data_IF_583264451214
#
_entry.id   IF_583264451214
#
_cell.length_a   1.000
_cell.length_b   1.000
_cell.length_c   1.000
_cell.angle_alpha   90.00
_cell.angle_beta   90.00
_cell.angle_gamma   90.00
#
_symmetry.space_group_name_H-M   'P 1'
#
loop_
_entity.id
_entity.type
_entity.pdbx_description
1 polymer ?
#
# COMPACT_ATOMS: atom_id res chain seq x y z
N UNK A 1 -10.51 47.76 72.78
CA UNK A 1 -9.44 47.72 71.16
C UNK A 1 -9.70 46.13 70.99
N UNK A 2 -10.84 45.75 70.36
CA UNK A 2 -11.16 44.31 70.14
C UNK A 2 -10.62 44.59 68.51
N UNK A 3 -9.67 42.98 68.45
CA UNK A 3 -8.79 43.21 66.85
C UNK A 3 -10.13 41.44 66.72
N UNK A 4 -10.85 41.92 66.00
CA UNK A 4 -11.91 40.68 65.60
C UNK A 4 -11.28 39.64 63.85
N UNK A 5 -10.84 38.65 64.11
CA UNK A 5 -9.74 37.87 63.32
C UNK A 5 -10.98 36.99 62.12
N UNK A 6 -10.63 36.88 61.05
CA UNK A 6 -11.11 36.47 59.65
C UNK A 6 -10.94 35.12 59.45
N UNK A 7 -12.05 34.06 59.28
CA UNK A 7 -11.62 32.95 59.06
C UNK A 7 -11.33 32.75 57.58
N UNK A 8 -10.51 32.03 57.69
CA UNK A 8 -9.67 31.50 56.25
C UNK A 8 -10.52 30.60 55.39
N UNK A 9 -11.07 30.40 54.32
CA UNK A 9 -11.36 29.71 53.15
C UNK A 9 -10.35 28.99 52.68
N UNK A 10 -10.44 27.59 53.19
CA UNK A 10 -9.76 26.74 52.26
C UNK A 10 -10.28 26.06 51.87
N UNK A 11 -9.82 26.80 49.98
CA UNK A 11 -10.13 25.75 48.92
C UNK A 11 -9.83 23.91 48.98
N UNK A 12 -10.38 22.98 48.94
CA UNK A 12 -10.26 22.15 48.24
C UNK A 12 -9.93 21.84 46.62
N UNK A 13 -8.98 21.52 46.61
CA UNK A 13 -8.48 21.54 44.87
C UNK A 13 -8.73 19.47 45.15
N UNK A 14 -10.49 19.34 44.46
CA UNK A 14 -10.44 18.21 43.68
C UNK A 14 -9.91 17.88 42.91
N UNK A 15 -8.91 16.94 42.69
CA UNK A 15 -8.44 16.69 41.49
C UNK A 15 -9.29 14.79 40.95
N UNK A 16 -9.49 15.70 40.06
CA UNK A 16 -10.76 14.64 39.07
C UNK A 16 -9.36 13.85 38.37
N UNK A 17 -8.86 12.51 38.66
CA UNK A 17 -8.61 11.51 37.88
C UNK A 17 -9.45 11.31 37.05
N UNK A 18 -9.20 11.93 35.74
CA UNK A 18 -9.78 11.19 34.04
C UNK A 18 -8.95 9.77 34.50
N UNK A 19 -9.76 8.76 34.55
CA UNK A 19 -9.44 7.62 33.94
C UNK A 19 -9.48 7.33 32.57
N UNK A 20 -8.95 7.18 32.13
CA UNK A 20 -9.09 6.64 30.20
C UNK A 20 -8.71 5.43 30.75
N UNK A 21 -9.90 4.43 30.37
CA UNK A 21 -9.87 3.26 29.84
C UNK A 21 -9.46 3.21 28.90
N UNK A 22 -8.02 2.62 28.67
CA UNK A 22 -7.57 1.99 27.92
C UNK A 22 -8.15 0.31 27.40
N UNK A 23 -9.38 0.51 26.29
CA UNK A 23 -9.21 -1.41 26.39
C UNK A 23 -7.90 -1.47 25.98
N UNK A 24 -7.62 -2.53 26.99
CA UNK A 24 -6.28 -3.42 26.52
C UNK A 24 -7.41 -4.64 25.51
N UNK A 25 -6.76 -4.66 24.93
CA UNK A 25 -7.69 -5.96 24.14
C UNK A 25 -6.93 -6.96 24.70
N UNK A 26 -7.14 -8.29 24.70
CA UNK A 26 -6.51 -9.21 25.00
C UNK A 26 -5.87 -9.99 23.96
N UNK A 27 -4.33 -9.93 24.54
CA UNK A 27 -3.67 -11.48 24.18
C UNK A 27 -4.39 -12.58 23.18
N UNK A 28 -3.40 -13.21 22.21
CA UNK A 28 -4.00 -14.49 21.42
C UNK A 28 -4.03 -15.03 22.49
N UNK A 29 -4.87 -15.87 22.52
CA UNK A 29 -5.62 -17.22 23.16
C UNK A 29 -4.27 -18.21 22.65
N UNK A 30 -4.04 -19.01 24.09
CA UNK A 30 -3.59 -20.00 23.14
C UNK A 30 -3.65 -21.18 22.03
N UNK A 31 -5.15 -21.50 22.10
CA UNK A 31 -5.87 -21.98 21.15
C UNK A 31 -5.60 -21.47 19.67
N UNK A 32 -5.73 -19.55 19.81
CA UNK A 32 -5.64 -19.37 18.50
C UNK A 32 -4.19 -19.35 18.17
N UNK A 33 -3.16 -19.23 18.84
CA UNK A 33 -1.66 -19.34 18.52
C UNK A 33 -1.81 -20.46 18.39
N UNK A 34 -2.02 -21.40 18.72
CA UNK A 34 -1.96 -22.67 17.98
C UNK A 34 -2.29 -23.23 16.98
N UNK A 35 -3.48 -22.00 16.25
CA UNK A 35 -3.82 -22.31 14.82
C UNK A 35 -2.76 -21.70 13.65
N UNK A 36 -1.94 -20.74 13.79
CA UNK A 36 -0.90 -19.77 13.14
C UNK A 36 0.60 -20.49 13.59
N UNK A 37 0.90 -20.31 12.22
CA UNK A 37 2.63 -20.91 12.03
C UNK A 37 2.74 -21.08 10.77
N UNK A 38 4.39 -21.47 10.57
CA UNK A 38 4.86 -21.33 9.52
C UNK A 38 4.41 -23.20 8.91
N UNK A 39 4.64 -23.75 9.43
CA UNK A 39 3.95 -25.67 8.98
C UNK A 39 3.04 -25.80 9.97
N UNK A 40 2.25 -26.99 9.35
CA UNK A 40 1.15 -27.82 10.23
C UNK A 40 0.26 -27.29 10.78
N UNK A 41 -0.38 -26.22 10.51
CA UNK A 41 -1.12 -25.23 11.16
C UNK A 41 -2.32 -24.44 9.90
N UNK A 42 -3.56 -24.36 10.37
CA UNK A 42 -4.66 -24.15 9.61
C UNK A 42 -4.24 -22.74 9.10
N UNK A 43 -3.28 -21.64 9.55
CA UNK A 43 -3.22 -20.34 9.34
C UNK A 43 -1.79 -20.27 9.14
N UNK A 44 -1.22 -19.67 8.04
CA UNK A 44 0.07 -19.26 7.61
C UNK A 44 0.46 -18.09 9.32
N UNK A 45 1.77 -17.36 8.82
CA UNK A 45 2.04 -16.75 9.89
C UNK A 45 1.41 -15.40 9.70
N UNK A 46 1.20 -15.41 8.23
CA UNK A 46 0.68 -13.74 7.84
C UNK A 46 -1.11 -13.47 8.15
N UNK A 47 -1.62 -14.87 8.50
CA UNK A 47 -2.98 -15.24 9.26
C UNK A 47 -4.10 -15.71 8.08
N UNK A 48 -3.25 -15.76 6.83
CA UNK A 48 -4.09 -16.46 5.75
C UNK A 48 -4.33 -18.09 5.83
N UNK A 49 -5.68 -18.31 5.00
CA UNK A 49 -6.20 -19.59 5.30
C UNK A 49 -4.90 -20.55 4.27
N UNK A 50 -3.98 -21.31 5.34
CA UNK A 50 -3.38 -22.68 4.23
C UNK A 50 -4.24 -23.12 3.41
N UNK A 51 -5.00 -24.02 3.62
CA UNK A 51 -5.31 -24.59 3.08
C UNK A 51 -6.38 -23.96 1.27
N UNK A 52 -6.27 -24.92 0.57
CA UNK A 52 -6.76 -24.65 -0.46
C UNK A 52 -8.31 -24.32 -0.86
N UNK A 53 -9.00 -23.73 -1.97
CA UNK A 53 -10.15 -23.55 -2.00
C UNK A 53 -10.80 -25.24 -2.73
N UNK A 54 -12.37 -25.39 -1.88
CA UNK A 54 -13.11 -26.60 -2.29
C UNK A 54 -13.13 -26.95 -3.96
N UNK A 55 -13.13 -25.86 -4.26
CA UNK A 55 -12.93 -26.24 -6.09
C UNK A 55 -11.93 -26.31 -6.57
N UNK A 56 -10.36 -26.33 -5.85
CA UNK A 56 -9.12 -26.63 -6.27
C UNK A 56 -8.54 -25.02 -7.18
N UNK A 57 -9.01 -24.45 -7.57
CA UNK A 57 -8.85 -23.35 -8.24
C UNK A 57 -7.79 -21.96 -7.17
N UNK A 58 -7.73 -22.06 -5.90
CA UNK A 58 -6.61 -21.77 -5.02
C UNK A 58 -5.97 -22.98 -4.54
N UNK A 59 -5.00 -22.81 -4.88
CA UNK A 59 -4.35 -23.91 -4.27
C UNK A 59 -3.89 -23.62 -2.35
N UNK A 60 -3.52 -24.90 -1.86
CA UNK A 60 -2.58 -24.82 -0.53
C UNK A 60 -1.69 -24.07 -0.32
N UNK A 61 -1.32 -23.19 0.55
CA UNK A 61 -0.14 -22.77 0.99
C UNK A 61 0.83 -23.22 1.04
N UNK A 62 2.25 -22.87 0.62
CA UNK A 62 3.41 -23.86 1.12
C UNK A 62 4.22 -22.61 0.98
N UNK A 63 5.32 -22.61 2.34
CA UNK A 63 6.84 -21.64 2.45
C UNK A 63 7.59 -22.16 1.58
N UNK A 64 7.58 -21.83 -0.10
CA UNK A 64 7.80 -22.14 -1.01
C UNK A 64 8.16 -21.31 -1.90
N UNK A 65 9.11 -20.33 -1.37
CA UNK A 65 9.57 -18.84 -1.97
C UNK A 65 9.91 -19.40 -3.70
N UNK A 66 9.71 -18.26 -4.73
CA UNK A 66 10.05 -18.49 -6.44
C UNK A 66 11.36 -18.55 -6.50
N UNK A 67 11.46 -19.99 -7.51
CA UNK A 67 12.68 -20.15 -7.88
C UNK A 67 13.21 -18.99 -8.57
N UNK A 68 14.59 -18.74 -8.72
CA UNK A 68 14.82 -17.63 -9.38
C UNK A 68 15.25 -17.92 -10.47
N UNK A 69 14.43 -17.62 -11.67
CA UNK A 69 14.78 -17.95 -13.08
C UNK A 69 16.28 -18.05 -13.19
N UNK A 70 16.35 -19.39 -14.19
CA UNK A 70 17.71 -19.42 -15.28
C UNK A 70 18.21 -18.68 -16.21
N UNK A 71 18.73 -17.68 -16.13
CA UNK A 71 19.62 -16.40 -16.69
C UNK A 71 19.21 -14.92 -15.85
N UNK A 72 18.84 -15.24 -15.29
CA UNK A 72 18.21 -14.30 -14.38
C UNK A 72 19.66 -13.22 -13.69
N UNK A 73 19.57 -12.22 -13.73
CA UNK A 73 20.95 -11.30 -12.82
C UNK A 73 20.45 -10.31 -12.63
N UNK A 74 21.12 -10.05 -10.91
CA UNK A 74 20.96 -8.65 -10.41
C UNK A 74 21.11 -7.71 -11.04
N UNK A 75 19.77 -6.97 -10.84
CA UNK A 75 20.30 -5.13 -11.32
C UNK A 75 19.98 -5.15 -12.76
N UNK A 76 18.79 -6.50 -13.14
CA UNK A 76 18.21 -6.62 -14.63
C UNK A 76 16.86 -6.66 -14.17
N UNK A 77 16.01 -6.62 -15.49
CA UNK A 77 14.68 -6.62 -15.56
C UNK A 77 14.12 -8.18 -14.66
N UNK A 78 13.51 -8.42 -14.18
CA UNK A 78 13.07 -10.15 -13.33
C UNK A 78 12.59 -10.79 -14.97
N UNK A 79 12.97 -11.82 -14.97
CA UNK A 79 12.22 -13.09 -15.90
C UNK A 79 11.00 -13.56 -15.30
N UNK A 80 10.05 -13.95 -16.26
CA UNK A 80 8.88 -14.32 -15.63
C UNK A 80 8.93 -15.52 -15.54
N UNK A 81 8.77 -16.18 -14.15
CA UNK A 81 9.00 -17.43 -13.47
C UNK A 81 7.84 -18.24 -13.45
N UNK A 82 6.81 -17.67 -14.34
CA UNK A 82 5.56 -18.54 -14.88
C UNK A 82 5.10 -18.61 -16.21
N UNK A 83 6.62 -17.65 -16.94
CA UNK A 83 6.23 -17.66 -18.41
C UNK A 83 5.27 -18.95 -19.61
N UNK A 84 5.77 -20.14 -18.50
CA UNK A 84 4.93 -21.15 -19.43
C UNK A 84 3.28 -21.54 -19.16
N UNK A 85 2.80 -20.84 -17.90
CA UNK A 85 1.03 -20.89 -17.84
C UNK A 85 0.56 -20.20 -18.81
N UNK A 86 -0.32 -20.80 -19.05
CA UNK A 86 -1.49 -20.42 -19.79
C UNK A 86 -2.85 -19.74 -19.46
N UNK A 87 -3.38 -19.01 -20.20
CA UNK A 87 -4.97 -18.06 -19.79
C UNK A 87 -5.49 -19.49 -19.84
N UNK A 88 -6.47 -19.45 -18.70
CA UNK A 88 -7.76 -20.54 -18.66
C UNK A 88 -8.63 -19.88 -19.06
N UNK A 89 -9.18 -19.27 -18.97
CA UNK A 89 -10.14 -18.21 -19.61
C UNK A 89 -10.15 -17.03 -19.93
N UNK A 90 -11.09 -16.64 -20.49
CA UNK A 90 -11.01 -14.54 -20.21
C UNK A 90 -12.46 -14.43 -20.31
N UNK A 91 -12.60 -13.14 -19.14
CA UNK A 91 -13.90 -12.28 -18.80
C UNK A 91 -13.91 -11.38 -19.57
N UNK A 92 -14.83 -11.01 -20.27
CA UNK A 92 -15.67 -10.02 -21.23
C UNK A 92 -16.39 -9.20 -21.02
N UNK A 93 -16.79 -8.49 -21.54
CA UNK A 93 -18.07 -7.60 -21.42
C UNK A 93 -19.29 -8.65 -21.58
N UNK A 94 -19.03 -9.43 -22.49
CA UNK A 94 -20.12 -10.57 -22.98
C UNK A 94 -20.51 -11.53 -21.78
N UNK A 95 -19.49 -11.92 -21.10
CA UNK A 95 -19.81 -12.85 -19.93
C UNK A 95 -19.10 -12.80 -18.53
N UNK A 96 -19.02 -11.32 -18.51
CA UNK A 96 -18.59 -10.73 -16.85
C UNK A 96 -19.68 -11.12 -15.60
N UNK A 97 -21.25 -11.44 -16.05
CA UNK A 97 -22.22 -11.61 -15.19
C UNK A 97 -22.19 -13.18 -14.48
N UNK A 98 -21.15 -13.81 -15.33
CA UNK A 98 -21.44 -15.00 -14.63
C UNK A 98 -20.65 -15.56 -13.95
N UNK A 99 -19.28 -14.32 -13.75
CA UNK A 99 -18.62 -14.18 -12.78
C UNK A 99 -18.65 -12.72 -11.89
N UNK A 100 -19.47 -12.30 -11.60
CA UNK A 100 -20.01 -11.05 -10.95
C UNK A 100 -19.53 -11.52 -9.25
N UNK A 101 -19.71 -12.38 -8.90
CA UNK A 101 -19.36 -12.76 -7.33
C UNK A 101 -18.02 -12.98 -7.23
N UNK A 102 -17.25 -13.09 -8.01
CA UNK A 102 -15.39 -12.83 -7.86
C UNK A 102 -14.63 -11.62 -8.94
N UNK A 103 -15.79 -10.66 -8.79
CA UNK A 103 -15.23 -9.34 -9.48
C UNK A 103 -15.73 -7.91 -8.13
N UNK A 104 -15.10 -7.38 -7.62
CA UNK A 104 -15.05 -5.65 -7.45
C UNK A 104 -16.03 -5.21 -8.34
N UNK A 105 -16.46 -4.09 -7.30
CA UNK A 105 -17.82 -3.20 -8.20
C UNK A 105 -16.71 -2.32 -9.01
N UNK A 106 -15.66 -1.86 -9.09
CA UNK A 106 -15.20 -0.83 -10.24
C UNK A 106 -14.70 -2.24 -11.31
N UNK A 107 -14.47 -3.02 -11.21
CA UNK A 107 -14.12 -4.27 -12.52
C UNK A 107 -15.44 -4.54 -13.31
N UNK A 108 -16.49 -5.03 -12.43
CA UNK A 108 -17.90 -4.82 -12.95
C UNK A 108 -18.05 -3.27 -14.09
N UNK A 109 -17.66 -2.02 -12.98
CA UNK A 109 -17.71 -1.36 -13.94
C UNK A 109 -17.43 -1.07 -14.93
N UNK A 110 -15.49 -1.69 -15.17
CA UNK A 110 -14.73 -1.61 -16.09
C UNK A 110 -15.41 -2.20 -17.51
N UNK A 111 -16.24 -3.19 -17.25
CA UNK A 111 -16.64 -4.13 -18.11
C UNK A 111 -18.07 -3.74 -18.68
N UNK A 112 -19.27 -2.78 -18.15
CA UNK A 112 -19.92 -2.03 -18.24
C UNK A 112 -19.75 -0.45 -19.15
N UNK A 113 -18.71 -0.44 -19.29
CA UNK A 113 -17.70 1.49 -19.74
C UNK A 113 -17.16 0.67 -20.70
N UNK A 114 -16.68 -0.62 -20.93
CA UNK A 114 -15.40 -0.58 -22.30
C UNK A 114 -15.69 -1.83 -22.76
N UNK A 115 -16.56 -1.97 -24.28
CA UNK A 115 -16.88 -3.04 -24.64
C UNK A 115 -15.46 -3.86 -24.68
N UNK A 116 -14.37 -3.42 -25.25
CA UNK A 116 -13.05 -4.14 -25.28
C UNK A 116 -11.86 -4.08 -24.44
N UNK A 117 -12.88 -4.33 -22.35
CA UNK A 117 -11.99 -4.62 -21.42
C UNK A 117 -12.61 -5.99 -21.16
N UNK A 118 -11.37 -6.72 -21.26
CA UNK A 118 -11.10 -8.41 -20.54
C UNK A 118 -10.02 -8.41 -19.59
N UNK A 119 -10.35 -9.72 -19.06
CA UNK A 119 -9.18 -10.35 -18.06
C UNK A 119 -8.88 -11.19 -18.48
N UNK A 120 -7.96 -12.02 -18.65
CA UNK A 120 -7.07 -13.14 -19.02
C UNK A 120 -7.05 -13.92 -17.64
N UNK A 121 -7.47 -14.67 -17.42
CA UNK A 121 -7.66 -15.63 -16.30
C UNK A 121 -6.51 -16.59 -16.14
N UNK A 122 -5.61 -16.61 -15.10
CA UNK A 122 -4.72 -17.52 -15.18
C UNK A 122 -4.36 -18.22 -13.93
N UNK A 123 -3.79 -19.36 -13.86
CA UNK A 123 -3.41 -20.38 -12.59
C UNK A 123 -3.39 -19.63 -11.45
N UNK A 124 -4.13 -19.73 -10.32
CA UNK A 124 -3.72 -18.92 -9.15
C UNK A 124 -2.14 -19.43 -8.37
N UNK A 125 -1.49 -18.78 -8.46
CA UNK A 125 0.28 -18.88 -7.85
C UNK A 125 0.14 -17.67 -6.32
N UNK A 126 -0.06 -18.54 -5.43
CA UNK A 126 0.27 -18.03 -3.82
C UNK A 126 2.23 -17.56 -3.60
N UNK A 127 2.18 -16.69 -4.57
CA UNK A 127 4.11 -16.66 -4.80
C UNK A 127 4.34 -15.16 -3.92
N UNK A 128 3.14 -14.67 -2.92
CA UNK A 128 3.79 -13.62 -1.76
C UNK A 128 4.18 -14.06 -0.77
N UNK A 129 5.42 -15.13 -1.05
CA UNK A 129 6.40 -15.84 0.21
C UNK A 129 7.65 -15.16 0.58
N UNK A 130 7.58 -14.65 1.97
CA UNK A 130 8.28 -13.84 2.52
C UNK A 130 9.91 -15.01 3.23
N UNK A 131 10.80 -14.34 3.63
CA UNK A 131 12.06 -14.73 4.21
C UNK A 131 11.57 -15.16 5.79
N UNK A 132 12.20 -16.31 6.53
CA UNK A 132 11.70 -16.55 7.40
C UNK A 132 11.69 -15.44 8.42
N UNK A 133 12.65 -14.66 8.61
CA UNK A 133 12.54 -13.76 9.39
C UNK A 133 11.64 -12.66 9.87
N UNK A 134 10.60 -12.45 8.73
CA UNK A 134 9.49 -11.95 8.56
C UNK A 134 8.31 -12.72 9.57
N UNK A 135 8.54 -13.89 8.95
CA UNK A 135 7.52 -14.90 9.66
C UNK A 135 7.91 -15.04 11.16
N UNK A 136 8.80 -15.13 11.55
CA UNK A 136 9.23 -14.98 12.81
C UNK A 136 8.95 -14.26 13.61
N UNK A 137 8.80 -12.57 13.07
CA UNK A 137 8.52 -11.31 13.64
C UNK A 137 6.95 -11.38 13.64
N UNK A 138 6.21 -11.68 12.77
CA UNK A 138 5.08 -11.53 12.73
C UNK A 138 4.14 -12.53 13.68
N UNK A 139 5.35 -13.80 13.92
CA UNK A 139 4.58 -14.71 15.11
C UNK A 139 4.65 -14.28 16.70
N UNK A 140 5.86 -13.45 16.56
CA UNK A 140 5.90 -12.92 17.94
C UNK A 140 5.26 -11.65 18.17
N UNK A 141 4.88 -10.62 16.86
CA UNK A 141 3.90 -9.94 16.69
C UNK A 141 2.45 -10.23 17.88
N UNK A 142 2.05 -11.58 17.46
CA UNK A 142 1.05 -12.05 18.11
C UNK A 142 0.73 -11.70 19.51
N UNK A 143 2.22 -11.41 20.38
CA UNK A 143 2.39 -11.68 22.19
C UNK A 143 2.64 -10.13 22.42
N UNK A 144 3.43 -9.44 21.52
CA UNK A 144 3.92 -8.17 21.95
C UNK A 144 2.75 -6.88 21.21
N UNK A 145 2.13 -7.07 20.38
CA UNK A 145 1.18 -5.86 19.22
C UNK A 145 0.28 -5.13 20.20
N UNK A 146 0.09 -4.25 20.07
CA UNK A 146 -1.01 -3.51 21.26
C UNK A 146 -1.79 -2.84 20.16
N UNK A 147 -2.91 -2.62 20.15
CA UNK A 147 -3.86 -1.68 19.55
C UNK A 147 -3.78 -0.59 20.65
N UNK A 148 -3.90 0.55 19.51
CA UNK A 148 -3.92 1.52 20.36
C UNK A 148 -4.58 3.06 19.42
N UNK A 149 -5.19 3.73 20.29
CA UNK A 149 -6.10 4.98 19.00
C UNK A 149 -5.96 6.18 20.16
N UNK A 150 -6.28 7.33 19.21
CA UNK A 150 -5.65 8.46 19.89
C UNK A 150 -7.12 9.46 19.32
N UNK A 151 -8.22 9.59 20.44
CA UNK A 151 -9.35 10.15 20.71
C UNK A 151 -9.02 11.70 20.31
N UNK A 152 -7.82 12.73 20.77
CA UNK A 152 -7.60 13.87 20.34
C UNK A 152 -7.36 14.03 18.87
N UNK A 153 -7.31 13.07 18.24
CA UNK A 153 -6.83 13.13 16.53
C UNK A 153 -8.35 12.10 15.80
N UNK A 154 -9.26 12.78 15.82
CA UNK A 154 -10.31 11.90 15.97
C UNK A 154 -10.45 10.44 16.32
N UNK A 155 -9.74 9.84 17.08
CA UNK A 155 -9.70 7.98 16.92
C UNK A 155 -8.81 7.69 15.96
N UNK A 156 -7.59 8.38 15.74
CA UNK A 156 -6.83 7.59 14.85
C UNK A 156 -6.34 6.73 15.68
N UNK A 157 -6.17 5.33 14.31
CA UNK A 157 -6.19 4.06 15.51
C UNK A 157 -4.35 3.80 14.56
N UNK A 158 -3.66 2.76 15.68
CA UNK A 158 -2.77 2.53 15.06
C UNK A 158 -1.97 1.39 16.07
N UNK A 159 -1.14 0.91 16.63
CA UNK A 159 0.00 -0.32 17.22
C UNK A 159 0.89 0.22 17.55
N UNK A 160 1.47 -0.33 19.43
CA UNK A 160 2.74 -0.55 19.73
C UNK A 160 2.81 -1.92 19.91
N UNK A 161 4.37 -1.81 20.20
CA UNK A 161 5.16 -3.39 20.62
C UNK A 161 5.64 -4.32 19.18
N UNK A 162 4.37 -3.95 17.93
CA UNK A 162 4.84 -4.30 16.73
C UNK A 162 6.48 -4.06 16.07
N UNK A 163 6.69 -5.17 15.66
CA UNK A 163 8.04 -4.91 14.87
C UNK A 163 8.25 -5.68 13.16
N UNK A 164 8.49 -5.06 12.51
CA UNK A 164 8.63 -6.11 11.25
C UNK A 164 8.26 -6.40 10.28
N UNK A 165 7.03 -6.47 11.07
CA UNK A 165 5.97 -7.76 9.78
C UNK A 165 4.30 -7.12 10.31
N UNK A 166 3.40 -7.65 9.73
CA UNK A 166 2.09 -7.49 10.27
C UNK A 166 1.78 -7.61 11.71
N UNK A 167 0.86 -6.30 12.12
CA UNK A 167 1.06 -6.16 13.58
C UNK A 167 -0.10 -7.20 14.04
N UNK A 168 -0.87 -7.34 13.56
CA UNK A 168 -2.27 -8.05 13.80
C UNK A 168 -2.35 -9.54 12.84
N UNK A 169 -1.82 -10.74 12.98
CA UNK A 169 -2.06 -11.39 12.06
C UNK A 169 -3.22 -12.27 12.14
N UNK A 170 -3.74 -12.21 13.24
CA UNK A 170 -5.18 -12.47 13.49
C UNK A 170 -5.92 -11.16 14.19
N UNK A 171 -6.35 -10.88 12.89
CA UNK A 171 -6.95 -9.37 13.46
C UNK A 171 -8.60 -9.53 14.12
N UNK A 172 -8.68 -8.76 14.93
CA UNK A 172 -10.56 -9.03 15.78
C UNK A 172 -11.15 -8.30 15.54
N UNK A 173 -11.14 -7.23 14.84
CA UNK A 173 -11.82 -6.13 14.23
C UNK A 173 -11.43 -5.64 12.92
N UNK A 174 -12.26 -5.01 12.40
CA UNK A 174 -11.54 -3.75 10.97
C UNK A 174 -10.45 -2.90 11.15
N UNK A 175 -10.62 -2.35 12.39
CA UNK A 175 -9.18 -1.62 12.78
C UNK A 175 -7.58 -2.28 12.58
N UNK A 176 -7.87 -3.31 13.33
CA UNK A 176 -6.53 -4.26 13.26
C UNK A 176 -6.53 -4.97 11.96
N UNK A 177 -7.34 -5.22 11.69
CA UNK A 177 -7.10 -5.54 9.78
C UNK A 177 -6.83 -4.62 8.80
N UNK A 178 -7.30 -3.22 9.15
CA UNK A 178 -6.60 -2.03 8.25
C UNK A 178 -5.28 -2.25 8.84
N UNK A 179 -4.58 -2.10 10.05
CA UNK A 179 -3.23 -1.60 10.58
C UNK A 179 -2.53 -2.52 9.76
N UNK A 180 -3.03 -4.03 9.42
CA UNK A 180 -1.90 -4.91 8.72
C UNK A 180 -1.56 -4.31 7.41
N UNK A 181 -2.52 -3.53 6.89
CA UNK A 181 -1.74 -3.00 5.36
C UNK A 181 -0.86 -1.95 5.93
N UNK A 182 -0.84 -0.80 6.87
CA UNK A 182 0.55 -0.13 7.31
C UNK A 182 1.16 -1.04 7.98
N UNK A 183 1.11 -2.08 8.63
CA UNK A 183 2.67 -2.16 9.09
C UNK A 183 3.18 -3.56 8.44
N UNK A 184 2.67 -3.97 6.86
CA UNK A 184 2.90 -5.19 5.88
C UNK A 184 4.36 -4.98 5.75
N UNK A 185 5.41 -6.11 5.13
CA UNK A 185 6.21 -5.98 4.99
C UNK A 185 6.81 -5.53 3.79
N UNK A 186 7.64 -4.84 3.34
CA UNK A 186 7.81 -4.02 2.31
C UNK A 186 9.12 -3.93 2.00
N UNK A 187 9.51 -3.99 0.37
CA UNK A 187 10.72 -3.79 0.03
C UNK A 187 11.36 -2.75 0.39
N UNK A 188 13.27 -3.18 1.10
CA UNK A 188 13.63 -2.54 2.13
C UNK A 188 14.37 -1.45 1.23
N UNK A 189 15.52 -1.33 0.37
CA UNK A 189 15.88 -0.32 -0.30
C UNK A 189 15.43 -0.41 -2.09
N UNK A 190 15.16 0.63 -2.41
CA UNK A 190 15.14 1.13 -3.54
C UNK A 190 15.44 2.30 -4.23
N UNK A 191 16.66 1.98 -5.42
CA UNK A 191 16.44 3.32 -6.39
C UNK A 191 15.85 2.86 -7.96
N UNK A 192 14.76 3.12 -8.29
CA UNK A 192 14.37 3.10 -9.46
C UNK A 192 14.35 4.23 -10.28
N UNK A 193 13.59 4.19 -11.20
CA UNK A 193 13.11 4.84 -12.34
C UNK A 193 11.38 4.82 -12.67
N UNK A 194 10.96 5.47 -12.45
CA UNK A 194 9.14 5.42 -13.26
C UNK A 194 9.04 6.51 -13.68
N UNK A 195 7.81 5.76 -14.57
CA UNK A 195 7.19 7.02 -15.27
C UNK A 195 5.62 6.73 -14.75
N UNK A 196 4.75 8.23 -15.01
CA UNK A 196 3.73 8.65 -14.75
C UNK A 196 3.14 8.59 -16.02
N UNK A 197 1.75 8.20 -16.41
CA UNK A 197 1.24 7.91 -18.07
C UNK A 197 -0.27 8.51 -17.58
N UNK A 198 -0.60 9.86 -17.55
CA UNK A 198 -1.92 11.06 -17.52
C UNK A 198 -2.64 10.70 -19.06
N UNK A 199 -3.48 9.74 -19.23
CA UNK A 199 -4.15 9.36 -20.66
C UNK A 199 -5.46 10.30 -20.43
N UNK A 200 -5.28 11.02 -21.55
CA UNK A 200 -6.33 11.95 -22.05
C UNK A 200 -7.77 11.52 -22.71
N UNK A 201 -9.04 11.59 -22.56
CA UNK A 201 -9.95 10.87 -23.28
C UNK A 201 -9.95 10.18 -24.75
N UNK A 202 -9.43 11.00 -25.48
CA UNK A 202 -8.92 11.10 -26.53
C UNK A 202 -7.87 9.66 -27.17
N UNK A 203 -7.25 9.04 -25.88
CA UNK A 203 -6.02 8.24 -26.10
C UNK A 203 -4.64 8.66 -25.41
N UNK A 204 -4.67 10.03 -26.31
CA UNK A 204 -3.49 10.63 -26.19
C UNK A 204 -2.94 11.02 -24.88
N UNK A 205 -1.59 10.67 -24.57
CA UNK A 205 -1.20 10.57 -22.92
C UNK A 205 -0.09 11.21 -22.74
N UNK A 206 0.15 12.33 -21.85
CA UNK A 206 1.61 12.64 -21.23
C UNK A 206 2.26 11.89 -20.05
N UNK A 207 3.73 11.65 -19.98
CA UNK A 207 4.44 11.12 -19.31
C UNK A 207 5.34 12.25 -18.39
N UNK A 208 5.57 11.75 -17.46
CA UNK A 208 6.48 12.54 -16.22
C UNK A 208 7.03 11.63 -15.68
N UNK A 209 8.45 11.21 -15.75
CA UNK A 209 9.49 10.86 -15.49
C UNK A 209 10.32 10.84 -13.74
N UNK A 210 10.61 10.09 -13.46
CA UNK A 210 10.88 10.15 -11.66
C UNK A 210 12.23 9.09 -11.57
N UNK A 211 12.79 9.92 -10.56
CA UNK A 211 13.70 9.32 -9.86
C UNK A 211 13.17 9.19 -8.26
N UNK A 212 13.29 7.55 -8.11
CA UNK A 212 12.77 7.45 -6.83
C UNK A 212 13.66 6.89 -5.90
N UNK A 213 14.16 7.10 -5.26
CA UNK A 213 15.06 6.19 -3.97
C UNK A 213 14.23 6.29 -2.49
N UNK A 214 13.98 5.28 -1.82
CA UNK A 214 13.46 5.14 -0.56
C UNK A 214 14.55 4.05 0.12
N UNK A 215 14.15 4.02 1.93
CA UNK A 215 14.72 3.06 2.62
C UNK A 215 13.43 2.71 3.75
N UNK A 216 12.84 1.46 3.34
CA UNK A 216 12.04 1.13 4.77
C UNK A 216 12.65 0.57 5.47
N UNK A 217 12.97 1.02 6.70
CA UNK A 217 13.72 0.56 7.98
C UNK A 217 12.44 -0.77 8.80
N UNK A 218 11.16 -0.58 8.15
CA UNK A 218 10.47 -1.46 9.08
C UNK A 218 10.71 -3.04 8.74
N UNK A 219 11.38 -3.48 7.72
CA UNK A 219 11.61 -4.28 6.91
C UNK A 219 12.84 -4.74 6.85
N UNK A 220 13.76 -3.87 7.87
CA UNK A 220 15.53 -4.30 7.43
C UNK A 220 16.00 -4.86 7.75
N UNK A 221 16.87 -6.30 7.86
CA UNK A 221 17.38 -7.02 8.10
C UNK A 221 18.51 -6.55 8.82
N UNK A 222 18.46 -5.60 8.29
CA UNK A 222 20.51 -5.36 9.30
C UNK A 222 20.02 -4.28 10.05
N UNK A 223 18.51 -3.60 10.40
CA UNK A 223 18.56 -3.23 11.99
C UNK A 223 17.98 -4.02 12.69
N UNK A 224 18.43 -3.96 14.12
CA UNK A 224 18.21 -5.15 15.19
C UNK A 224 16.87 -4.73 15.56
N UNK A 225 16.22 -6.11 15.93
CA UNK A 225 15.00 -5.91 15.99
C UNK A 225 14.45 -5.73 17.56
N UNK A 226 15.56 -6.07 18.56
CA UNK A 226 15.56 -5.70 19.88
C UNK A 226 15.79 -4.51 20.08
N UNK A 227 16.67 -3.54 19.29
CA UNK A 227 16.98 -2.71 19.52
C UNK A 227 16.07 -1.50 19.88
N UNK A 228 16.05 -0.79 20.80
CA UNK A 228 14.54 0.25 21.43
C UNK A 228 15.15 1.67 20.47
N UNK A 229 16.20 1.85 19.81
CA UNK A 229 16.46 3.03 19.54
C UNK A 229 16.86 2.45 17.34
N UNK A 230 17.06 1.41 17.61
CA UNK A 230 17.25 0.76 15.86
C UNK A 230 16.31 1.00 15.30
N UNK A 231 14.65 0.91 15.55
CA UNK A 231 13.68 0.90 15.16
C UNK A 231 12.67 2.07 15.57
N UNK A 232 12.82 2.95 15.04
CA UNK A 232 12.44 4.58 15.22
C UNK A 232 11.19 4.63 14.66
N UNK A 233 10.01 4.67 14.93
CA UNK A 233 8.60 4.78 14.96
C UNK A 233 8.26 6.09 14.21
N UNK A 234 9.31 6.87 14.28
CA UNK A 234 9.12 8.14 13.42
C UNK A 234 9.66 8.54 12.16
N UNK A 235 10.42 7.85 11.77
CA UNK A 235 10.89 8.07 10.60
C UNK A 235 11.31 6.63 9.79
N UNK A 236 10.32 5.44 9.66
CA UNK A 236 10.23 4.23 9.35
C UNK A 236 9.95 3.95 7.30
N UNK A 237 9.78 5.32 6.57
CA UNK A 237 10.23 5.64 5.64
C UNK A 237 10.48 6.65 5.12
N UNK A 238 11.76 6.77 4.44
CA UNK A 238 12.91 7.62 3.82
C UNK A 238 12.27 7.98 2.36
N UNK A 239 11.94 8.59 2.12
CA UNK A 239 11.10 8.62 0.67
C UNK A 239 11.89 9.69 -0.11
N UNK A 240 12.23 9.81 -1.26
CA UNK A 240 12.41 10.96 -2.30
C UNK A 240 12.14 10.39 -3.68
N UNK A 241 11.46 11.37 -4.36
CA UNK A 241 11.53 11.52 -5.42
C UNK A 241 11.87 12.56 -6.52
N UNK A 242 12.25 12.19 -7.35
CA UNK A 242 13.05 14.09 -8.55
C UNK A 242 12.18 13.27 -9.20
N UNK A 243 11.66 14.60 -10.05
CA UNK A 243 10.89 14.81 -11.70
C UNK A 243 12.01 14.72 -12.72
N UNK A 244 12.45 14.23 -13.48
CA UNK A 244 13.51 14.26 -14.11
C UNK A 244 12.86 14.47 -15.85
N UNK A 245 11.89 14.44 -16.38
CA UNK A 245 11.15 14.83 -17.52
C UNK A 245 9.51 15.03 -16.69
N UNK A 246 8.77 15.96 -17.82
CA UNK A 246 9.56 16.66 -18.99
C UNK A 246 10.17 18.06 -18.89
N UNK A 247 10.44 18.82 -19.19
CA UNK A 247 11.49 19.79 -18.77
C UNK A 247 10.62 21.41 -17.97
N UNK A 248 9.55 21.36 -18.27
CA UNK A 248 8.41 22.16 -17.45
C UNK A 248 7.79 21.32 -15.66
N UNK A 249 8.87 20.49 -15.35
CA UNK A 249 8.51 19.95 -13.88
C UNK A 249 9.79 19.16 -14.17
N UNK A 250 11.06 18.75 -14.23
CA UNK A 250 12.31 18.71 -14.14
C UNK A 250 12.91 19.65 -13.40
N UNK A 251 13.45 18.96 -12.30
CA UNK A 251 14.10 19.00 -10.72
C UNK A 251 13.29 19.51 -9.90
N UNK A 252 11.95 19.42 -9.95
CA UNK A 252 11.25 19.04 -8.68
C UNK A 252 11.26 17.95 -7.94
N UNK A 253 11.88 18.36 -6.53
CA UNK A 253 11.76 17.17 -5.62
C UNK A 253 10.69 17.24 -4.87
N UNK A 254 10.46 16.04 -3.81
CA UNK A 254 9.47 15.36 -2.91
C UNK A 254 10.43 14.50 -1.95
N UNK A 255 10.53 15.08 -0.69
CA UNK A 255 11.07 14.37 0.51
C UNK A 255 10.04 13.81 1.45
N UNK A 256 9.89 12.53 1.48
CA UNK A 256 8.63 12.25 2.70
C UNK A 256 9.49 11.35 3.58
N UNK A 257 9.73 11.84 5.19
CA UNK A 257 9.46 11.27 6.12
C UNK A 257 8.34 10.26 6.98
N UNK A 258 7.96 9.26 6.82
CA UNK A 258 6.97 8.79 7.65
C UNK A 258 7.33 7.40 8.65
N UNK A 259 5.67 7.90 9.87
CA UNK A 259 5.84 6.95 10.76
C UNK A 259 5.42 6.05 10.42
N UNK A 260 5.66 4.97 11.26
CA UNK A 260 4.89 3.35 10.62
C UNK A 260 3.48 4.02 11.43
N UNK A 261 2.97 4.41 12.43
CA UNK A 261 1.96 4.81 12.69
C UNK A 261 1.71 6.27 12.73
N UNK A 262 0.51 6.73 12.38
CA UNK A 262 0.17 8.48 12.71
C UNK A 262 -0.45 8.85 14.34
N UNK A 263 -0.61 7.99 15.20
CA UNK A 263 -1.28 8.45 16.29
C UNK A 263 -0.71 8.94 17.11
N UNK A 264 0.52 9.48 16.66
CA UNK A 264 1.87 10.31 17.77
C UNK A 264 2.82 11.27 16.68
N UNK A 265 3.03 10.71 15.40
CA UNK A 265 3.97 11.18 14.70
C UNK A 265 3.20 11.76 13.25
N UNK A 266 3.28 12.43 12.54
CA UNK A 266 2.66 12.96 11.38
C UNK A 266 4.03 12.85 10.89
N UNK A 267 3.60 12.59 8.98
CA UNK A 267 4.38 12.78 7.58
C UNK A 267 5.29 14.39 7.56
N UNK A 268 6.63 14.08 7.90
CA UNK A 268 7.09 15.14 7.58
C UNK A 268 7.44 15.10 6.13
N UNK A 269 6.89 16.48 5.20
CA UNK A 269 7.29 16.37 3.74
C UNK A 269 8.07 17.70 3.47
N UNK A 270 8.70 17.75 2.80
CA UNK A 270 10.01 18.96 2.02
C UNK A 270 9.48 18.81 0.18
N UNK A 271 9.07 20.11 0.00
CA UNK A 271 8.90 19.85 -1.65
C UNK A 271 10.37 21.10 -1.95
N UNK A 272 11.05 20.71 -3.29
CA UNK A 272 12.20 21.86 -4.19
C UNK A 272 11.44 22.25 -5.09
N UNK A 273 11.74 23.32 -5.82
CA UNK A 273 10.94 23.96 -6.70
C UNK A 273 12.35 24.57 -7.64
N UNK A 274 12.71 24.15 -8.62
CA UNK A 274 13.62 24.25 -9.13
C UNK A 274 13.40 26.27 -9.94
N UNK A 275 12.52 26.48 -9.99
CA UNK A 275 12.25 27.76 -10.37
C UNK A 275 12.35 28.88 -9.30
N UNK A 276 11.71 28.49 -8.28
CA UNK A 276 11.64 29.28 -6.89
C UNK A 276 13.50 29.23 -6.13
N UNK A 277 13.97 27.57 -6.56
CA UNK A 277 15.29 27.24 -5.85
C UNK A 277 15.15 27.66 -4.09
N UNK A 278 14.06 27.26 -3.75
CA UNK A 278 13.85 26.66 -2.47
C UNK A 278 13.39 25.55 -2.18
N UNK A 279 13.74 25.10 -0.81
CA UNK A 279 13.02 23.96 -0.18
C UNK A 279 11.94 24.52 0.74
N UNK A 280 11.05 23.77 0.45
CA UNK A 280 9.98 24.42 1.65
C UNK A 280 8.75 23.41 2.02
N UNK A 281 8.37 23.51 3.47
CA UNK A 281 7.84 22.46 4.33
C UNK A 281 6.52 22.43 3.35
N UNK A 282 6.38 20.65 3.14
CA UNK A 282 4.89 20.54 2.52
C UNK A 282 3.85 19.54 2.92
N UNK A 283 3.10 20.26 3.98
CA UNK A 283 2.30 19.51 5.02
C UNK A 283 1.14 19.16 4.41
N UNK A 284 0.83 19.75 3.29
CA UNK A 284 -0.29 19.75 2.31
C UNK A 284 0.09 17.75 1.53
N UNK A 285 0.99 17.93 1.68
CA UNK A 285 1.41 15.97 1.19
C UNK A 285 1.10 15.13 1.80
N UNK A 286 -0.36 15.16 2.13
CA UNK A 286 -1.65 14.18 2.84
C UNK A 286 -2.88 13.88 2.43
N UNK A 287 -3.43 13.16 2.30
CA UNK A 287 -5.12 13.22 2.28
C UNK A 287 -5.62 12.82 0.83
N UNK A 288 -6.19 14.06 0.58
CA UNK A 288 -6.94 13.91 -0.79
C UNK A 288 -6.03 14.97 -1.50
N UNK A 289 -5.14 15.63 -1.05
CA UNK A 289 -4.14 16.42 -2.27
C UNK A 289 -3.92 15.66 -3.71
N UNK A 290 -4.13 16.56 -4.55
CA UNK A 290 -3.43 15.37 -6.07
C UNK A 290 -1.95 14.82 -5.54
N UNK A 291 -1.36 13.95 -6.51
CA UNK A 291 -0.17 13.52 -6.12
C UNK A 291 0.75 14.31 -7.65
N UNK A 292 1.99 14.68 -7.38
CA UNK A 292 2.70 15.42 -8.22
C UNK A 292 2.85 14.73 -9.62
N UNK A 293 2.35 15.11 -10.82
CA UNK A 293 2.51 14.64 -12.09
C UNK A 293 1.07 13.24 -12.23
N UNK A 294 -0.11 13.79 -11.40
CA UNK A 294 -0.90 12.55 -11.37
C UNK A 294 -2.25 13.42 -12.19
N UNK A 295 -2.07 14.63 -12.40
CA UNK A 295 -3.20 15.23 -13.90
C UNK A 295 -4.50 15.28 -12.75
N UNK A 296 -4.71 15.09 -11.85
CA UNK A 296 -6.04 15.30 -10.80
C UNK A 296 -6.93 14.01 -10.64
N UNK A 297 -6.17 12.95 -11.02
CA UNK A 297 -6.68 11.52 -11.17
C UNK A 297 -6.45 10.46 -9.74
N UNK A 298 -5.34 11.36 -9.33
CA UNK A 298 -5.06 10.49 -7.98
C UNK A 298 -4.56 11.43 -7.04
N UNK A 299 -4.74 10.52 -5.11
CA UNK A 299 -4.29 11.81 -4.41
C UNK A 299 -3.59 10.98 -3.74
N UNK A 300 -2.80 11.90 -2.88
CA UNK A 300 -1.46 11.86 -1.53
C UNK A 300 -1.68 10.12 -0.65
N UNK A 301 -2.81 9.97 -0.78
CA UNK A 301 -2.85 9.03 0.19
C UNK A 301 -3.57 7.55 -0.12
N UNK A 302 -3.38 7.66 -1.84
CA UNK A 302 -4.00 6.20 -2.63
C UNK A 302 -2.49 5.67 -3.16
N UNK A 303 -1.51 6.09 -2.43
CA UNK A 303 0.02 5.26 -2.71
C UNK A 303 0.02 3.83 -1.91
N UNK A 304 0.66 2.98 -3.12
CA UNK A 304 0.12 1.37 -2.51
C UNK A 304 -1.01 1.12 -2.16
N UNK A 305 -2.60 1.85 -2.45
CA UNK A 305 -3.74 1.28 -2.07
C UNK A 305 -4.56 2.72 -0.71
N UNK A 306 -3.11 2.17 0.03
CA UNK A 306 -3.52 3.39 1.29
C UNK A 306 -2.44 3.81 2.12
N UNK A 307 -1.63 5.01 1.89
CA UNK A 307 -1.09 5.23 2.50
C UNK A 307 -1.18 7.03 2.60
N UNK A 308 -1.21 7.12 4.70
CA UNK A 308 -1.39 8.54 4.99
C UNK A 308 -2.35 8.51 6.59
N UNK A 309 -2.72 9.02 7.03
CA UNK A 309 -3.27 9.19 8.09
C UNK A 309 -4.95 8.43 8.06
N UNK A 310 -5.16 8.00 9.02
CA UNK A 310 -6.89 7.36 9.10
C UNK A 310 -7.87 7.84 9.87
N UNK A 311 -7.33 8.86 10.15
CA UNK A 311 -8.59 9.67 11.11
C UNK A 311 -9.48 9.81 10.63
N UNK A 312 -9.23 10.69 9.30
CA UNK A 312 -10.79 11.01 8.76
C UNK A 312 -11.77 9.78 8.57
N UNK A 313 -11.41 8.43 8.38
CA UNK A 313 -12.27 7.33 8.14
C UNK A 313 -12.30 6.22 8.99
N UNK A 314 -13.85 5.55 9.19
CA UNK A 314 -13.79 4.12 10.08
C UNK A 314 -14.08 3.41 9.26
N UNK A 315 -13.96 2.11 9.61
CA UNK A 315 -13.70 1.21 9.05
C UNK A 315 -14.75 -0.30 9.04
N UNK A 316 -14.69 -1.07 8.43
CA UNK A 316 -15.77 -2.20 8.93
C UNK A 316 -15.12 -3.34 7.74
N UNK A 317 -14.80 -4.44 8.45
CA UNK A 317 -14.75 -5.71 7.85
C UNK A 317 -15.70 -6.77 7.83
N UNK A 318 -15.60 -6.56 5.72
CA UNK A 318 -16.80 -7.13 5.23
C UNK A 318 -16.17 -8.80 4.63
N UNK A 319 -15.01 -9.75 5.66
CA UNK A 319 -14.75 -10.66 5.75
C UNK A 319 -14.05 -10.83 4.62
N UNK A 320 -13.82 -12.16 4.11
CA UNK A 320 -13.07 -12.70 3.08
C UNK A 320 -13.67 -13.03 2.12
N UNK A 321 -12.90 -12.73 0.97
CA UNK A 321 -14.38 -13.18 -0.66
C UNK A 321 -12.95 -13.43 -1.41
N UNK A 322 -13.46 -14.41 -2.52
CA UNK A 322 -12.41 -15.12 -3.94
C UNK A 322 -12.73 -14.02 -4.71
N UNK A 323 -11.34 -13.21 -5.46
CA UNK A 323 -11.70 -11.80 -6.14
C UNK A 323 -10.48 -12.11 -7.14
N UNK A 324 -10.67 -11.96 -8.08
CA UNK A 324 -9.62 -11.74 -9.38
C UNK A 324 -9.23 -11.04 -9.55
N UNK A 325 -7.97 -10.87 -8.69
CA UNK A 325 -6.76 -9.48 -8.34
C UNK A 325 -5.80 -9.70 -9.58
N UNK A 326 -5.10 -8.52 -10.14
CA UNK A 326 -3.99 -8.76 -10.83
C UNK A 326 -3.13 -9.12 -10.11
N UNK A 327 -2.38 -9.89 -10.82
CA UNK A 327 -1.27 -10.99 -9.74
C UNK A 327 -0.08 -11.68 -10.70
N UNK A 328 1.08 -11.90 -10.10
CA UNK A 328 2.02 -12.03 -11.18
C UNK A 328 2.47 -11.37 -12.69
N UNK A 329 2.05 -9.95 -13.20
CA UNK A 329 2.27 -9.88 -14.62
C UNK A 329 3.87 -9.43 -14.74
N UNK A 330 4.72 -10.45 -14.65
CA UNK A 330 5.73 -9.87 -14.81
C UNK A 330 6.41 -9.53 -16.42
N UNK A 331 5.35 -9.57 -17.23
CA UNK A 331 5.09 -9.29 -18.62
C UNK A 331 4.86 -7.98 -18.78
N UNK A 332 4.86 -7.24 -17.71
CA UNK A 332 4.24 -5.87 -17.61
C UNK A 332 5.21 -5.68 -17.56
N UNK A 333 6.07 -6.18 -16.08
CA UNK A 333 7.88 -5.88 -15.84
C UNK A 333 8.44 -5.46 -16.65
N UNK A 334 8.70 -6.43 -17.38
CA UNK A 334 9.82 -6.56 -18.76
C UNK A 334 10.01 -5.04 -19.27
N UNK A 335 11.79 -5.21 -19.78
CA UNK A 335 11.96 -4.10 -20.50
C UNK A 335 11.44 -3.81 -21.71
N UNK A 336 10.36 -4.86 -22.00
CA UNK A 336 9.96 -4.79 -23.84
C UNK A 336 8.65 -3.90 -23.01
N UNK A 337 7.94 -3.69 -22.03
CA UNK A 337 6.79 -3.13 -22.38
C UNK A 337 6.98 -1.44 -21.94
N UNK A 338 7.17 -1.04 -22.88
CA UNK A 338 7.27 0.33 -23.41
C UNK A 338 5.93 1.14 -22.85
N UNK A 339 5.07 2.00 -22.47
CA UNK A 339 4.52 2.79 -22.65
C UNK A 339 3.82 2.92 -23.99
N UNK A 340 4.05 3.31 -24.78
CA UNK A 340 3.60 2.81 -26.46
C UNK A 340 3.31 1.24 -26.56
N UNK A 341 3.41 0.44 -25.66
CA UNK A 341 2.48 -1.04 -25.68
C UNK A 341 2.15 -1.26 -24.95
N UNK A 342 1.88 -0.78 -23.62
CA UNK A 342 1.52 -1.17 -22.21
C UNK A 342 0.17 -0.09 -22.21
N UNK A 343 -0.25 1.07 -23.40
CA UNK A 343 -1.13 2.00 -23.14
C UNK A 343 -1.89 1.62 -25.30
N UNK A 344 -2.80 1.05 -24.93
CA UNK A 344 -3.50 0.73 -25.91
C UNK A 344 -4.17 1.73 -27.00
N UNK A 345 -4.15 1.81 -28.09
CA UNK A 345 -4.66 2.83 -29.08
C UNK A 345 -5.91 3.48 -28.20
N UNK A 346 -6.58 2.82 -27.54
CA UNK A 346 -8.00 2.96 -27.44
C UNK A 346 -7.76 4.23 -25.73
N UNK A 347 -6.43 4.61 -25.40
CA UNK A 347 -5.95 5.11 -24.21
C UNK A 347 -6.30 4.57 -23.12
N UNK A 348 -6.55 2.96 -23.26
CA UNK A 348 -6.44 2.41 -22.02
C UNK A 348 -5.16 1.14 -21.61
N UNK A 349 -5.34 0.84 -20.68
CA UNK A 349 -4.32 -0.16 -20.35
C UNK A 349 -4.69 -1.40 -21.54
N UNK A 350 -3.32 -1.95 -21.72
CA UNK A 350 -3.32 -3.17 -22.87
C UNK A 350 -3.35 -4.41 -21.76
N UNK A 351 -4.50 -4.71 -21.90
CA UNK A 351 -5.04 -6.13 -21.07
C UNK A 351 -4.22 -7.24 -21.14
N UNK A 352 -3.38 -7.72 -22.39
CA UNK A 352 -2.70 -8.10 -22.70
C UNK A 352 -1.10 -8.06 -22.05
N UNK A 353 -1.12 -7.48 -21.07
CA UNK A 353 0.19 -7.00 -20.19
C UNK A 353 -0.31 -7.32 -18.96
N UNK A 354 -1.97 -7.64 -18.36
CA UNK A 354 -2.01 -8.40 -17.19
C UNK A 354 -2.10 -9.63 -17.15
N UNK A 355 -1.88 -9.53 -16.03
CA UNK A 355 -2.50 -11.04 -15.66
C UNK A 355 -3.27 -10.91 -14.08
N UNK A 356 -4.35 -11.90 -13.95
CA UNK A 356 -5.58 -12.20 -12.94
C UNK A 356 -5.73 -13.47 -12.53
N UNK A 357 -5.07 -13.69 -11.69
CA UNK A 357 -5.48 -14.84 -10.70
C UNK A 357 -6.83 -14.23 -10.03
N UNK A 358 -7.16 -15.67 -9.38
CA UNK A 358 -8.33 -15.89 -8.39
C UNK A 358 -7.47 -16.61 -6.70
N UNK A 359 -7.67 -14.66 -5.84
CA UNK A 359 -7.69 -15.21 -4.52
C UNK A 359 -8.59 -14.88 -3.87
N UNK A 360 -7.77 -15.20 -2.32
CA UNK A 360 -8.54 -15.09 -1.25
C UNK A 360 -8.28 -13.05 -0.92
N UNK A 361 -9.29 -12.51 -0.29
CA UNK A 361 -8.98 -11.51 0.04
C UNK A 361 -9.93 -10.75 1.37
N UNK A 362 -9.12 -10.35 2.00
CA UNK A 362 -9.55 -9.46 3.10
C UNK A 362 -10.46 -8.39 2.46
N UNK A 363 -11.41 -7.74 2.70
CA UNK A 363 -12.70 -6.53 2.43
C UNK A 363 -12.48 -5.89 3.40
N UNK A 364 -12.25 -4.66 2.86
CA UNK A 364 -12.69 -3.66 4.27
C UNK A 364 -12.92 -2.45 3.57
N UNK A 365 -14.87 -2.15 4.02
CA UNK A 365 -15.11 -0.86 4.12
C UNK A 365 -14.56 0.59 4.62
N UNK A 366 -14.36 1.12 3.58
CA UNK A 366 -14.04 2.48 4.74
C UNK A 366 -14.72 3.70 4.34
N UNK A 367 -15.25 4.17 5.39
CA UNK A 367 -16.25 5.15 5.30
C UNK A 367 -16.05 6.52 5.98
N UNK A 368 -15.91 7.46 5.21
CA UNK A 368 -15.91 8.94 5.94
C UNK A 368 -15.98 9.28 6.67
N UNK A 369 -15.80 9.75 7.80
CA UNK A 369 -16.42 10.37 9.20
C UNK A 369 -17.17 11.41 9.06
N UNK A 370 -18.36 11.74 10.00
CA UNK A 370 -18.98 13.08 10.04
C UNK A 370 -18.21 14.06 10.32
N UNK A 371 -18.41 15.29 9.98
CA UNK A 371 -17.61 16.60 10.14
C UNK A 371 -16.12 16.51 10.07
N UNK A 372 -15.58 15.48 9.03
CA UNK A 372 -14.30 15.06 8.28
C UNK A 372 -14.90 15.30 6.62
N UNK A 373 -13.44 15.92 6.09
CA UNK A 373 -13.30 15.91 4.35
C UNK A 373 -12.41 15.20 3.83
N UNK A 374 -12.90 14.86 2.59
CA UNK A 374 -12.41 13.87 1.47
C UNK A 374 -12.89 13.82 0.30
N UNK A 375 -12.14 13.78 -0.41
CA UNK A 375 -12.89 13.30 -2.28
C UNK A 375 -13.60 12.22 -2.27
N UNK A 376 -12.96 11.28 -1.31
CA UNK A 376 -14.13 10.25 -1.86
C UNK A 376 -14.63 9.86 0.13
N UNK A 377 -15.90 9.68 -0.31
CA UNK A 377 -17.15 9.44 0.85
C UNK A 377 -16.71 7.89 1.28
N UNK A 378 -16.64 7.20 0.68
CA UNK A 378 -16.08 5.27 0.63
C UNK A 378 -15.12 4.76 -0.22
N UNK A 379 -14.43 3.95 0.88
CA UNK A 379 -13.58 3.40 0.07
C UNK A 379 -13.93 1.53 0.24
N UNK A 380 -14.26 0.85 -0.49
CA UNK A 380 -13.61 -0.30 -0.49
C UNK A 380 -12.33 -1.09 -1.34
N UNK A 381 -11.39 -1.54 -0.28
CA UNK A 381 -10.50 -2.34 -0.53
C UNK A 381 -10.76 -3.61 -0.20
N UNK A 382 -9.79 -4.55 -1.06
CA UNK A 382 -9.65 -5.51 -1.17
C UNK A 382 -8.14 -6.04 -0.90
N UNK A 383 -7.76 -6.58 0.01
CA UNK A 383 -6.41 -7.24 0.58
C UNK A 383 -5.79 -8.33 0.51
N UNK A 384 -4.84 -8.82 -0.42
CA UNK A 384 -4.59 -10.22 -0.50
C UNK A 384 -4.68 -10.96 0.72
N UNK A 385 -5.11 -11.74 1.37
CA UNK A 385 -4.99 -12.74 2.40
C UNK A 385 -3.24 -13.38 2.85
N UNK A 386 -2.39 -13.26 1.37
CA UNK A 386 -1.02 -13.62 1.67
C UNK A 386 0.01 -12.42 2.33
N UNK A 387 -0.48 -11.57 1.45
CA UNK A 387 0.61 -9.94 1.70
C UNK A 387 -0.05 -9.07 2.58
N UNK A 388 -1.15 -9.10 2.97
CA UNK A 388 -2.26 -7.54 3.21
C UNK A 388 -1.55 -6.78 2.00
N UNK A 389 -0.88 -6.72 0.95
CA UNK A 389 -1.35 -5.74 -0.45
C UNK A 389 -2.71 -5.16 -0.16
N UNK A 390 -2.62 -4.48 -0.99
CA UNK A 390 -4.42 -4.10 -1.22
C UNK A 390 -4.11 -4.04 -2.66
N UNK A 391 -4.90 -5.19 -3.94
CA UNK A 391 -5.21 -5.26 -4.91
C UNK A 391 -5.76 -4.44 -5.66
N UNK A 392 -6.72 -4.29 -4.76
CA UNK A 392 -7.70 -3.44 -5.94
C UNK A 392 -8.98 -2.62 -4.38
N UNK A 393 -9.04 -1.45 -5.03
CA UNK A 393 -9.58 -0.30 -4.51
C UNK A 393 -10.57 0.09 -5.27
N UNK A 394 -12.54 0.28 -4.59
CA UNK A 394 -13.39 1.09 -5.16
C UNK A 394 -13.53 2.17 -4.41
N UNK A 395 -13.27 3.44 -5.05
CA UNK A 395 -13.57 4.61 -4.88
C UNK A 395 -14.64 5.48 -4.98
N UNK A 396 -15.67 6.00 -4.14
CA UNK A 396 -16.38 6.44 -4.28
C UNK A 396 -16.89 7.91 -4.26
N UNK A 397 -17.38 8.63 -5.02
CA UNK A 397 -17.65 10.37 -4.50
C UNK A 397 -18.23 10.41 -3.37
N UNK A 398 -18.14 11.43 -3.22
CA UNK A 398 -19.44 12.43 -2.38
C UNK A 398 -20.78 12.03 -2.17
N UNK A 399 -21.34 11.84 -3.52
CA UNK A 399 -23.03 11.21 -3.65
C UNK A 399 -23.17 9.51 -3.39
N UNK A 400 -21.80 9.08 -3.08
CA UNK A 400 -21.90 7.66 -3.03
C UNK A 400 -22.05 6.75 -4.19
N UNK A 401 -21.70 7.46 -5.25
CA UNK A 401 -21.38 6.97 -6.54
C UNK A 401 -20.39 6.84 -7.14
N UNK A 402 -19.90 5.24 -7.35
CA UNK A 402 -18.42 4.86 -7.43
C UNK A 402 -17.97 5.29 -8.81
N UNK A 403 -16.77 6.22 -8.08
CA UNK A 403 -16.07 7.29 -9.12
C UNK A 403 -14.79 6.78 -9.81
N UNK A 404 -14.10 5.92 -9.06
CA UNK A 404 -12.79 5.51 -9.57
C UNK A 404 -12.36 3.95 -9.42
N UNK A 405 -11.49 3.28 -9.85
CA UNK A 405 -11.04 1.89 -9.57
C UNK A 405 -9.34 2.14 -9.82
N UNK A 406 -8.60 1.85 -8.68
CA UNK A 406 -7.84 1.55 -8.35
C UNK A 406 -7.11 -0.20 -8.64
N UNK A 407 -6.10 -0.54 -9.00
CA UNK A 407 -5.73 -1.69 -9.22
C UNK A 407 -3.88 -1.13 -9.16
N UNK A 408 -3.75 -2.45 -8.02
CA UNK A 408 -1.87 -2.69 -8.04
C UNK A 408 -1.85 -4.19 -8.61
N UNK A 409 -0.74 -3.82 -9.66
CA UNK A 409 -0.08 -4.93 -10.84
C UNK A 409 1.19 -5.56 -9.89
N UNK A 410 1.05 -6.30 -8.68
CA UNK A 410 2.02 -7.01 -8.02
C UNK A 410 3.14 -8.09 -8.38
N UNK A 411 4.24 -7.95 -8.44
CA UNK A 411 5.22 -9.33 -8.52
C UNK A 411 5.70 -9.51 -7.69
N UNK A 412 6.54 -10.28 -7.34
CA UNK A 412 7.12 -10.75 -5.92
C UNK A 412 8.89 -10.49 -6.62
N UNK A 413 9.58 -9.47 -6.25
CA UNK A 413 11.13 -9.50 -6.18
C UNK A 413 12.12 -10.61 -5.61
N UNK A 414 11.93 -11.58 -6.15
CA UNK A 414 12.12 -13.35 -5.98
C UNK A 414 13.16 -12.92 -5.69
N UNK A 415 14.58 -12.31 -6.30
CA UNK A 415 15.61 -12.21 -5.61
C UNK A 415 16.00 -11.06 -4.06
N UNK A 416 15.41 -10.68 -3.87
CA UNK A 416 15.55 -10.37 -2.09
C UNK A 416 13.63 -10.17 -1.52
N UNK A 417 13.09 -11.29 -2.24
CA UNK A 417 12.18 -11.71 -1.24
C UNK A 417 11.03 -10.99 -0.62
N UNK A 418 10.64 -9.74 -1.45
CA UNK A 418 9.71 -8.67 -1.24
C UNK A 418 8.43 -8.46 -2.33
N UNK A 419 7.14 -8.49 -2.50
CA UNK A 419 6.38 -7.53 -3.22
C UNK A 419 6.68 -6.01 -3.92
N UNK A 420 6.51 -6.06 -4.77
CA UNK A 420 6.81 -4.56 -5.15
C UNK A 420 5.36 -4.15 -6.56
N UNK A 421 5.13 -3.06 -6.97
CA UNK A 421 4.66 -3.01 -8.09
C UNK A 421 5.23 -3.24 -9.32
N UNK A 422 4.77 -3.21 -10.24
CA UNK A 422 4.81 -3.17 -11.75
C UNK A 422 4.30 -2.57 -12.40
N UNK A 423 3.07 -1.98 -12.02
CA UNK A 423 2.31 -0.83 -12.07
C UNK A 423 1.06 -0.60 -11.35
N UNK A 424 0.49 0.91 -10.93
CA UNK A 424 -0.39 1.13 -10.52
C UNK A 424 -1.32 2.01 -11.77
N UNK A 425 -2.53 0.92 -11.35
CA UNK A 425 -3.51 1.87 -12.54
C UNK A 425 -4.68 2.63 -11.44
N UNK A 426 -5.22 3.72 -12.26
CA UNK A 426 -6.47 4.57 -11.74
C UNK A 426 -7.46 4.89 -13.18
N UNK A 427 -8.46 4.20 -13.08
CA UNK A 427 -9.67 4.45 -13.87
C UNK A 427 -10.35 5.36 -13.44
N UNK A 428 -10.75 6.88 -13.66
CA UNK A 428 -11.52 7.85 -13.63
C UNK A 428 -12.75 7.49 -14.48
N UNK A 429 -13.84 6.98 -13.82
CA UNK A 429 -15.60 6.68 -14.74
C UNK A 429 -16.23 7.91 -14.83
N UNK A 430 -15.94 8.77 -14.25
CA UNK A 430 -16.34 9.88 -14.64
C UNK A 430 -15.63 10.81 -15.89
N UNK A 431 -14.52 11.09 -15.54
CA UNK A 431 -13.59 11.98 -16.71
C UNK A 431 -13.20 10.52 -17.64
N UNK A 432 -13.67 9.60 -17.89
CA UNK A 432 -13.33 8.58 -18.67
C UNK A 432 -11.47 8.57 -19.30
N UNK A 433 -10.96 8.61 -17.93
CA UNK A 433 -9.54 8.64 -18.43
C UNK A 433 -8.84 7.96 -17.35
N UNK A 434 -7.34 7.63 -17.76
CA UNK A 434 -6.37 6.75 -16.64
C UNK A 434 -5.33 6.87 -16.57
N UNK A 435 -4.98 7.05 -15.25
CA UNK A 435 -3.29 7.71 -14.85
C UNK A 435 -2.71 5.94 -14.54
N UNK A 436 -1.66 5.46 -15.02
CA UNK A 436 -0.71 4.68 -14.86
C UNK A 436 0.72 4.84 -14.14
N UNK A 437 1.27 4.38 -13.06
CA UNK A 437 2.46 4.69 -12.62
C UNK A 437 2.96 3.02 -13.17
N UNK A 438 4.73 2.97 -13.69
CA UNK A 438 4.77 1.65 -14.28
C UNK A 438 6.49 2.30 -14.06
N UNK A 439 6.80 1.15 -13.83
CA UNK A 439 8.89 1.32 -13.96
C UNK A 439 9.26 1.19 -15.07
N UNK A 440 10.10 2.76 -15.43
CA UNK A 440 10.97 2.67 -16.47
C UNK A 440 11.78 2.06 -17.10
N UNK A 441 11.69 1.62 -18.22
CA UNK A 441 12.32 0.46 -19.10
C UNK A 441 13.81 0.68 -19.04
N UNK A 442 13.83 2.02 -19.02
CA UNK A 442 15.19 2.15 -19.78
C UNK A 442 16.32 1.29 -18.55
N UNK A 443 16.43 1.32 -17.58
CA UNK A 443 17.65 0.90 -16.71
C UNK A 443 16.36 -0.12 -15.53
N UNK A 444 16.65 -1.08 -14.97
CA UNK A 444 16.25 -1.75 -14.21
C UNK A 444 16.27 -1.23 -12.80
N UNK A 445 15.92 -1.41 -11.89
CA UNK A 445 15.69 -1.16 -10.43
C UNK A 445 16.55 -1.36 -9.56
N UNK A 446 17.13 -1.08 -8.58
CA UNK A 446 18.15 -1.08 -7.63
C UNK A 446 17.80 -1.50 -6.30
N UNK A 447 17.84 -2.51 -6.01
CA UNK A 447 17.44 -3.25 -4.32
C UNK A 447 19.08 -3.34 -3.30
N UNK A 448 19.96 -3.27 -4.40
CA UNK A 448 21.50 -3.32 -3.61
C UNK A 448 21.81 -1.92 -2.99
N UNK A 449 21.17 -0.79 -3.52
CA UNK A 449 21.57 0.65 -3.48
C UNK A 449 21.44 0.92 -1.74
N UNK A 450 22.79 1.54 -1.05
CA UNK A 450 22.30 1.83 -0.06
C UNK A 450 23.08 3.67 0.45
N UNK A 451 22.50 4.09 0.90
CA UNK A 451 22.44 5.87 1.59
C UNK A 451 22.51 5.82 2.92
N UNK A 452 23.03 6.73 3.66
CA UNK A 452 22.96 7.06 4.90
C UNK A 452 22.01 7.91 4.86
N UNK A 453 21.06 8.26 6.06
CA UNK A 453 20.19 9.07 6.72
C UNK A 453 19.82 10.67 6.23
N UNK A 454 21.26 10.65 6.42
CA UNK A 454 21.56 12.41 5.76
C UNK A 454 21.62 12.56 4.24
N UNK A 455 21.09 11.37 3.25
CA UNK A 455 21.03 11.28 2.14
C UNK A 455 19.42 12.25 2.09
N UNK A 456 18.52 11.67 2.97
CA UNK A 456 16.86 11.88 3.16
C UNK A 456 16.96 13.30 4.04
N UNK A 457 17.44 14.30 3.74
CA UNK A 457 17.26 15.59 4.44
C UNK A 457 16.93 16.58 3.60
N UNK A 458 16.51 17.52 4.24
CA UNK A 458 15.91 18.66 3.80
C UNK A 458 17.02 19.64 2.66
N UNK A 459 18.45 19.52 3.72
CA UNK A 459 19.85 20.20 3.04
C UNK A 459 20.21 19.49 1.80
N UNK A 460 20.17 17.77 2.02
CA UNK A 460 20.52 17.35 0.78
C UNK A 460 19.72 17.77 -0.45
N UNK A 461 18.21 17.59 -0.16
CA UNK A 461 17.24 17.66 -1.01
C UNK A 461 17.33 18.99 -1.92
N UNK A 462 17.84 20.37 -1.13
CA UNK A 462 18.54 21.73 -1.92
C UNK A 462 19.77 20.98 -2.28
N UNK A 463 20.52 20.57 -2.29
CA UNK A 463 21.98 20.47 -2.77
C UNK A 463 21.38 19.82 -4.46
N UNK A 464 20.62 18.46 -4.37
CA UNK A 464 20.65 18.03 -5.56
C UNK A 464 19.19 19.41 -6.28
N UNK A 465 18.86 19.99 -5.92
CA UNK A 465 17.57 20.27 -6.96
C UNK A 465 18.52 22.34 -8.18
N UNK A 466 19.53 21.97 -7.23
CA UNK A 466 20.58 23.12 -7.69
C UNK A 466 21.27 22.63 -8.90
N UNK A 467 21.49 21.48 -9.07
CA UNK A 467 22.18 20.73 -9.85
C UNK A 467 21.46 20.58 -11.43
#
# INVERSE_FOLDING_TARGET
MSVIRKPGCYKTLLTACVFSSSFVMAAVTPEERATIGLEGTQLTPSGAIRAGNAEGTIPEWKNEPIPIPDGFKPGTFHLDPFADDKVRFKITAQNYQEHADKLSEGQKKMFETYDDYFMNIYPTRRSMVYQDYIYDAALKNLDRAVFVSNDSHLGMIGFTGARRAWAFPIPRNANEAFLNQQSRPKLVWNKSREVTIAVATNGSYETSNLDVEFHYKWSDPEIAEDDPEGLPTENILLYQQTLTGPAKVAGQVVLALEPITFTENFRKAWAYNPGQRRVKRAPQIVYDNPITAGDGLATTDQGYGFNGPNDRFSYKLLGKREIYVPYNPYKLFAQSATPDKVIAPSGRFNQDYARYELHRVWVIESNLKEGTSHDYSKRVYYLDEDSWEVMLADNYDRRGELWRLWEDHLIMFYDVGFPNRAAELQYDFNAHRMLALLMDKSKAPSFSWRAEDKHFTSAAVRRRGIR
#
